data_IF_918328901108
#
_entry.id   IF_918328901108
#
_cell.length_a   1.000
_cell.length_b   1.000
_cell.length_c   1.000
_cell.angle_alpha   90.00
_cell.angle_beta   90.00
_cell.angle_gamma   90.00
#
_symmetry.space_group_name_H-M   'P 1'
#
loop_
_entity.id
_entity.type
_entity.pdbx_description
1 polymer ?
#
# COMPACT_ATOMS: atom_id res chain seq x y z
N UNK A 1 -35.33 1.56 31.37
CA UNK A 1 -33.59 3.01 31.38
C UNK A 1 -32.67 2.42 30.10
N UNK A 2 -33.48 3.51 29.33
CA UNK A 2 -32.74 3.10 27.67
C UNK A 2 -31.28 3.47 28.06
N UNK A 3 -30.40 2.55 27.90
CA UNK A 3 -28.57 2.80 28.36
C UNK A 3 -28.38 3.67 26.97
N UNK A 4 -27.96 5.21 27.45
CA UNK A 4 -27.10 6.30 27.01
C UNK A 4 -26.47 5.58 25.57
N UNK A 5 -26.80 6.35 24.35
CA UNK A 5 -25.76 5.83 23.13
C UNK A 5 -24.70 5.67 23.93
N UNK A 6 -23.42 4.76 23.95
CA UNK A 6 -22.50 4.63 23.93
C UNK A 6 -21.38 5.25 23.14
N UNK A 7 -21.10 6.54 23.69
CA UNK A 7 -19.73 7.67 22.93
C UNK A 7 -18.57 6.83 22.91
N UNK A 8 -18.38 5.17 22.25
CA UNK A 8 -17.16 4.92 22.29
C UNK A 8 -16.57 4.25 20.62
N UNK A 9 -15.64 4.84 20.47
CA UNK A 9 -14.92 4.35 19.21
C UNK A 9 -14.17 3.32 18.97
N UNK A 10 -15.22 2.07 18.54
CA UNK A 10 -13.80 0.61 18.23
C UNK A 10 -13.25 0.75 17.25
N UNK A 11 -11.64 0.77 17.37
CA UNK A 11 -11.04 0.64 15.89
C UNK A 11 -10.68 -0.83 16.56
N UNK A 12 -10.79 -1.56 15.21
CA UNK A 12 -10.35 -3.10 15.37
C UNK A 12 -9.06 -3.26 14.42
N UNK A 13 -7.99 -3.60 14.57
CA UNK A 13 -7.00 -3.86 14.07
C UNK A 13 -6.95 -5.41 13.67
N UNK A 14 -6.51 -5.71 12.22
CA UNK A 14 -6.16 -6.86 11.30
C UNK A 14 -4.79 -6.74 10.53
N UNK A 15 -4.12 -7.87 10.79
CA UNK A 15 -3.57 -8.14 9.43
C UNK A 15 -3.89 -8.46 8.08
N UNK A 16 -5.18 -9.48 8.06
CA UNK A 16 -5.27 -9.97 6.70
C UNK A 16 -6.68 -8.97 6.25
N UNK A 17 -6.70 -8.56 5.40
CA UNK A 17 -8.38 -8.34 5.31
C UNK A 17 -9.39 -9.17 5.80
N UNK A 18 -11.11 -8.65 6.35
CA UNK A 18 -11.71 -8.95 7.24
C UNK A 18 -13.08 -9.17 6.59
N UNK A 19 -13.45 -8.06 6.07
CA UNK A 19 -14.48 -7.73 5.15
C UNK A 19 -14.71 -8.14 4.14
N UNK A 20 -13.76 -9.17 3.43
CA UNK A 20 -13.66 -9.60 1.87
C UNK A 20 -15.05 -10.75 2.03
N UNK A 21 -15.72 -10.67 0.80
CA UNK A 21 -16.79 -11.24 0.34
C UNK A 21 -16.40 -12.72 1.27
N UNK A 22 -17.27 -13.77 1.32
CA UNK A 22 -17.16 -14.91 1.85
C UNK A 22 -16.46 -15.03 3.10
N UNK A 23 -16.26 -14.19 4.31
CA UNK A 23 -15.40 -14.59 5.51
C UNK A 23 -16.40 -14.55 6.74
N UNK A 24 -16.60 -15.80 7.04
CA UNK A 24 -17.23 -16.12 8.59
C UNK A 24 -16.85 -15.75 9.37
N UNK A 25 -15.34 -15.54 9.91
CA UNK A 25 -14.56 -15.05 11.24
C UNK A 25 -14.94 -13.03 10.42
N UNK A 26 -15.41 -12.50 9.64
CA UNK A 26 -15.17 -10.99 9.35
C UNK A 26 -16.80 -10.88 9.80
N UNK A 27 -17.76 -11.92 9.58
CA UNK A 27 -19.43 -11.71 10.22
C UNK A 27 -18.90 -12.20 11.71
N UNK A 28 -18.27 -12.62 12.34
CA UNK A 28 -18.39 -12.65 13.83
C UNK A 28 -17.42 -11.21 14.31
N UNK A 29 -16.36 -10.85 13.98
CA UNK A 29 -16.17 -9.28 14.01
C UNK A 29 -17.01 -8.75 14.21
N UNK A 30 -17.79 -8.58 12.97
CA UNK A 30 -19.19 -7.61 12.67
C UNK A 30 -20.01 -7.40 13.94
N UNK A 31 -20.58 -8.87 14.04
CA UNK A 31 -21.32 -8.96 14.69
C UNK A 31 -21.69 -9.19 16.52
N UNK A 32 -20.16 -9.52 17.13
CA UNK A 32 -19.71 -9.47 18.07
C UNK A 32 -19.08 -8.09 18.67
N UNK A 33 -18.35 -7.08 17.73
CA UNK A 33 -17.05 -6.36 18.14
C UNK A 33 -17.75 -5.14 17.89
N UNK A 34 -18.94 -5.53 16.78
CA UNK A 34 -19.15 -4.13 16.61
C UNK A 34 -18.58 -2.74 16.55
N UNK A 35 -17.64 -2.98 15.57
CA UNK A 35 -16.64 -1.95 15.00
C UNK A 35 -16.88 -0.92 14.26
N UNK A 36 -16.10 0.27 14.74
CA UNK A 36 -16.88 1.54 14.24
C UNK A 36 -15.93 1.67 13.00
N UNK A 37 -14.60 1.24 12.90
CA UNK A 37 -13.44 1.13 11.83
C UNK A 37 -12.62 -0.33 11.64
N UNK A 38 -12.74 -0.75 10.97
CA UNK A 38 -11.37 -1.49 10.94
C UNK A 38 -10.79 -1.19 9.89
N UNK A 39 -9.07 -1.47 10.34
CA UNK A 39 -8.40 -1.33 9.27
C UNK A 39 -7.21 -2.78 9.19
N UNK A 40 -6.84 -2.78 8.26
CA UNK A 40 -5.93 -4.24 7.50
C UNK A 40 -5.11 -3.46 6.91
N UNK A 41 -3.96 -4.78 6.30
CA UNK A 41 -3.26 -4.57 5.34
C UNK A 41 -3.25 -5.81 4.54
N UNK A 42 -1.79 -6.26 4.13
CA UNK A 42 -1.29 -7.70 3.49
C UNK A 42 -1.50 -7.69 1.85
N UNK A 43 -2.50 -6.82 1.93
CA UNK A 43 -2.90 -7.27 0.12
C UNK A 43 -1.84 -6.07 -0.41
N UNK A 44 -1.30 -5.24 -0.05
CA UNK A 44 -0.25 -4.49 -0.54
C UNK A 44 -1.01 -3.50 -1.16
N UNK A 45 -2.57 -2.94 -1.67
CA UNK A 45 -3.25 -2.51 -2.19
C UNK A 45 -3.50 -1.29 -0.98
N UNK A 46 -4.42 -0.36 -1.70
CA UNK A 46 -5.10 0.94 -0.59
C UNK A 46 -5.92 0.84 -1.17
N UNK A 47 -7.33 -0.12 -0.84
CA UNK A 47 -8.65 -0.03 -0.71
C UNK A 47 -9.76 0.70 0.54
N UNK A 48 -10.88 0.90 0.08
CA UNK A 48 -11.78 1.20 1.49
C UNK A 48 -12.83 0.45 1.38
N UNK A 49 -13.03 -0.81 1.77
CA UNK A 49 -14.27 -1.77 1.57
C UNK A 49 -15.37 -1.39 3.23
N UNK A 50 -16.64 -1.46 1.83
CA UNK A 50 -17.73 -0.90 2.62
C UNK A 50 -18.84 -1.87 2.47
N UNK A 51 -19.03 -2.53 3.53
CA UNK A 51 -20.20 -3.40 3.44
C UNK A 51 -21.73 -2.83 4.33
N UNK A 52 -22.30 -3.03 2.68
CA UNK A 52 -23.82 -1.91 2.70
C UNK A 52 -25.00 -2.86 3.59
N UNK A 53 -24.74 -4.08 3.87
CA UNK A 53 -25.86 -5.21 4.67
C UNK A 53 -25.14 -5.69 5.54
N UNK A 54 -24.96 -5.67 7.12
CA UNK A 54 -24.74 -6.67 7.72
C UNK A 54 -25.83 -7.45 8.11
N UNK A 55 -27.22 -8.00 7.41
CA UNK A 55 -27.89 -8.68 7.87
C UNK A 55 -27.76 -10.28 6.90
N UNK A 56 -26.68 -10.17 6.34
CA UNK A 56 -26.78 -11.71 5.31
C UNK A 56 -25.01 -11.62 4.84
N UNK A 57 -24.07 -12.20 5.53
CA UNK A 57 -22.85 -12.38 4.96
C UNK A 57 -22.73 -13.15 3.82
N UNK A 58 -24.01 -13.89 2.62
CA UNK A 58 -23.55 -14.47 1.67
C UNK A 58 -24.22 -13.77 0.78
N UNK A 59 -25.07 -12.54 1.19
CA UNK A 59 -25.80 -11.64 0.18
C UNK A 59 -25.37 -9.76 0.11
N UNK A 60 -24.84 -9.71 1.08
CA UNK A 60 -24.41 -8.10 1.46
C UNK A 60 -22.81 -7.95 0.34
N UNK A 61 -23.42 -6.98 -0.51
CA UNK A 61 -22.51 -5.48 -1.37
C UNK A 61 -21.77 -5.37 -0.41
N UNK A 62 -20.49 -5.54 -0.97
CA UNK A 62 -18.83 -5.19 -1.19
C UNK A 62 -18.64 -4.10 -1.72
N UNK A 63 -18.87 -2.45 -1.23
CA UNK A 63 -18.07 -2.10 -2.69
C UNK A 63 -16.62 -1.46 -2.39
N UNK A 64 -15.76 -1.78 -3.00
CA UNK A 64 -14.27 -1.46 -2.76
C UNK A 64 -13.97 -0.43 -3.68
N UNK A 65 -13.34 0.95 -3.19
CA UNK A 65 -13.21 1.96 -3.52
C UNK A 65 -11.37 1.95 -3.41
N UNK A 66 -10.72 1.94 -4.30
CA UNK A 66 -9.13 1.97 -4.45
C UNK A 66 -8.80 3.30 -4.00
N UNK A 67 -8.01 3.89 -3.54
CA UNK A 67 -7.51 5.16 -3.21
C UNK A 67 -7.24 5.74 -4.63
N UNK A 68 -6.09 5.11 -5.75
CA UNK A 68 -5.63 5.30 -6.95
C UNK A 68 -7.17 5.92 -7.89
N UNK A 69 -7.95 5.78 -7.54
CA UNK A 69 -9.20 5.83 -8.14
C UNK A 69 -10.03 7.37 -7.59
N UNK A 70 -9.66 7.84 -6.52
CA UNK A 70 -10.19 8.58 -5.26
C UNK A 70 -9.86 10.45 -6.12
N UNK A 71 -9.33 10.43 -6.99
CA UNK A 71 -8.50 11.17 -7.74
C UNK A 71 -9.49 12.13 -8.87
N UNK A 72 -11.19 11.96 -8.71
CA UNK A 72 -11.92 12.82 -8.83
C UNK A 72 -12.88 13.62 -7.93
N UNK A 73 -12.12 13.51 -6.65
CA UNK A 73 -12.78 14.56 -6.06
C UNK A 73 -12.41 15.65 -5.62
N UNK A 74 -11.07 15.85 -5.60
CA UNK A 74 -9.89 16.82 -5.77
C UNK A 74 -9.04 16.72 -4.32
N UNK A 75 -10.01 15.89 -3.31
CA UNK A 75 -9.30 15.69 -2.00
C UNK A 75 -8.60 14.48 -2.24
N UNK A 76 -7.30 14.51 -1.54
CA UNK A 76 -5.94 13.90 -0.94
C UNK A 76 -6.61 12.69 0.30
N UNK A 77 -8.01 13.21 0.58
CA UNK A 77 -8.03 12.30 1.67
C UNK A 77 -9.84 11.69 1.85
N UNK A 78 -10.27 10.12 2.58
CA UNK A 78 -11.14 9.03 2.60
C UNK A 78 -12.41 10.01 3.46
N UNK A 79 -12.89 10.49 3.82
CA UNK A 79 -13.79 10.99 4.79
C UNK A 79 -14.95 9.35 4.97
N UNK A 80 -14.80 8.88 6.34
CA UNK A 80 -15.54 7.80 6.55
C UNK A 80 -16.71 8.18 7.52
N UNK A 81 -17.93 8.22 7.01
CA UNK A 81 -18.69 8.48 7.96
C UNK A 81 -19.41 7.16 9.11
N UNK A 82 -18.56 7.38 10.41
CA UNK A 82 -19.23 5.75 11.31
C UNK A 82 -20.17 6.20 12.51
N UNK A 83 -20.48 6.98 12.19
CA UNK A 83 -22.07 6.89 12.90
C UNK A 83 -22.73 6.24 12.44
N UNK A 84 -23.16 5.09 11.14
CA UNK A 84 -23.88 4.38 10.77
C UNK A 84 -23.70 3.22 11.06
N UNK A 85 -24.16 2.55 12.06
CA UNK A 85 -23.46 1.11 12.68
C UNK A 85 -23.77 -0.09 11.46
N UNK A 86 -24.74 0.50 10.67
CA UNK A 86 -25.55 -0.44 9.62
C UNK A 86 -24.63 -0.67 8.67
N UNK A 87 -23.28 -0.10 8.94
CA UNK A 87 -22.37 -0.39 7.40
C UNK A 87 -20.95 -0.64 8.03
N UNK A 88 -20.47 -2.14 7.80
CA UNK A 88 -19.10 -2.07 7.75
C UNK A 88 -17.98 -1.47 6.88
N UNK A 89 -16.66 -0.99 7.89
CA UNK A 89 -15.87 -0.04 6.82
C UNK A 89 -14.69 -0.38 7.35
N UNK A 90 -13.96 -0.70 6.44
CA UNK A 90 -12.55 -1.78 6.69
C UNK A 90 -11.55 -0.88 5.15
N UNK A 91 -10.49 0.13 6.29
CA UNK A 91 -9.48 0.60 5.47
C UNK A 91 -8.33 -0.60 5.12
N UNK A 92 -7.86 -0.93 4.21
CA UNK A 92 -6.29 -1.88 3.91
C UNK A 92 -5.80 -0.60 3.29
N UNK A 93 -4.59 -0.62 4.77
CA UNK A 93 -3.33 0.08 4.68
C UNK A 93 -2.60 -0.32 3.53
N UNK A 94 -1.69 0.06 2.18
CA UNK A 94 -0.68 -0.05 1.73
C UNK A 94 0.46 -0.71 2.84
N UNK A 95 1.62 -1.01 2.22
CA UNK A 95 2.88 -1.77 2.47
C UNK A 95 3.48 -0.55 2.40
N UNK A 96 4.43 -0.09 3.57
CA UNK A 96 5.74 0.88 3.48
C UNK A 96 7.02 -0.09 3.72
N UNK A 97 6.70 -1.52 3.15
CA UNK A 97 7.85 -2.09 3.12
C UNK A 97 8.41 -2.60 1.38
N UNK A 98 9.59 -2.13 1.43
CA UNK A 98 10.15 -2.40 0.03
C UNK A 98 10.46 -4.33 0.04
N UNK A 99 10.49 -4.63 0.89
CA UNK A 99 10.76 -6.00 0.69
C UNK A 99 9.40 -7.08 -0.55
N UNK A 100 8.55 -6.18 -0.35
CA UNK A 100 7.25 -6.94 -0.79
C UNK A 100 7.22 -6.70 -2.57
N UNK A 101 8.53 -5.81 -3.21
CA UNK A 101 8.06 -5.40 -4.73
C UNK A 101 7.60 -4.81 -4.91
N UNK A 102 6.53 -4.24 -4.06
CA UNK A 102 5.64 -3.02 -4.61
C UNK A 102 5.73 -1.44 -5.13
N UNK A 103 5.34 -0.92 -6.01
CA UNK A 103 5.21 0.14 -6.84
C UNK A 103 5.37 1.09 -6.13
N UNK A 104 3.99 1.27 -5.19
CA UNK A 104 3.38 2.14 -4.57
C UNK A 104 3.48 1.87 -3.34
N UNK A 105 3.94 2.23 -2.45
CA UNK A 105 4.20 2.51 -0.95
C UNK A 105 3.76 3.67 0.05
N UNK A 106 3.24 3.49 0.88
CA UNK A 106 2.48 4.62 2.31
C UNK A 106 2.78 4.52 3.38
N UNK A 107 2.80 5.58 4.03
CA UNK A 107 2.11 5.57 5.46
C UNK A 107 0.62 6.19 5.36
N UNK A 108 -0.01 5.24 6.22
CA UNK A 108 -1.15 5.41 6.64
C UNK A 108 -1.45 6.47 7.54
N UNK A 109 -2.56 7.88 7.14
CA UNK A 109 -2.65 9.08 8.88
C UNK A 109 -4.12 8.57 8.62
N UNK A 110 -4.62 9.32 10.11
CA UNK A 110 -5.62 9.21 10.19
C UNK A 110 -6.08 10.16 11.22
N UNK A 111 -7.10 11.48 10.89
CA UNK A 111 -7.44 12.41 11.60
C UNK A 111 -9.27 12.04 12.18
N UNK A 112 -9.60 11.79 13.58
CA UNK A 112 -10.66 11.83 14.19
C UNK A 112 -11.25 13.10 14.45
N UNK A 113 -12.57 13.34 14.15
CA UNK A 113 -13.22 14.50 14.38
C UNK A 113 -13.75 14.46 15.86
N UNK A 114 -13.63 15.65 16.79
CA UNK A 114 -14.30 15.46 18.09
C UNK A 114 -15.44 14.92 18.67
N UNK A 115 -16.41 15.14 17.64
CA UNK A 115 -17.19 14.42 17.74
C UNK A 115 -17.56 12.61 17.21
N UNK A 116 -16.53 12.05 16.92
CA UNK A 116 -16.15 11.00 16.92
C UNK A 116 -17.26 9.92 15.47
N UNK A 117 -18.09 11.31 14.89
CA UNK A 117 -18.43 10.46 14.09
C UNK A 117 -18.24 10.48 12.38
N UNK A 118 -16.89 11.19 12.34
CA UNK A 118 -16.05 11.39 11.03
C UNK A 118 -14.56 11.00 10.65
N UNK A 119 -14.25 10.40 10.56
CA UNK A 119 -12.71 10.24 10.46
C UNK A 119 -11.89 10.11 9.06
N UNK A 120 -10.97 11.19 8.88
CA UNK A 120 -10.60 11.55 7.66
C UNK A 120 -9.28 10.59 7.52
N UNK A 121 -9.02 10.03 6.57
CA UNK A 121 -8.16 8.99 5.92
C UNK A 121 -6.79 9.32 5.36
N UNK A 122 -5.77 9.43 4.98
CA UNK A 122 -4.91 9.91 3.86
C UNK A 122 -3.34 8.59 3.99
N UNK A 123 -2.81 9.23 3.32
CA UNK A 123 -1.81 8.42 2.72
C UNK A 123 -0.66 9.52 2.75
N UNK A 124 0.62 8.97 2.75
CA UNK A 124 1.61 9.52 2.77
C UNK A 124 2.61 8.93 1.77
N UNK A 125 2.38 8.99 0.56
CA UNK A 125 3.16 8.61 -0.22
C UNK A 125 4.85 8.36 -0.55
N UNK A 126 5.37 7.27 -0.15
CA UNK A 126 6.99 7.07 -0.27
C UNK A 126 7.10 7.22 -1.71
N UNK A 127 8.44 7.77 -1.91
CA UNK A 127 9.06 7.85 -3.13
C UNK A 127 9.12 6.26 -3.91
N UNK A 128 9.20 6.29 -5.14
CA UNK A 128 9.18 5.12 -5.41
C UNK A 128 10.87 4.49 -5.90
N UNK A 129 11.25 3.82 -5.01
CA UNK A 129 12.35 2.98 -4.90
C UNK A 129 12.73 1.93 -5.96
N UNK A 130 11.50 1.41 -6.56
CA UNK A 130 12.34 0.52 -7.78
C UNK A 130 12.49 1.21 -8.92
N UNK A 131 12.26 2.31 -9.40
CA UNK A 131 12.90 3.46 -10.21
C UNK A 131 14.24 3.19 -10.24
N UNK A 132 14.47 3.78 -9.12
CA UNK A 132 16.06 4.03 -8.45
C UNK A 132 16.93 2.66 -8.40
N UNK A 133 16.35 1.48 -8.19
CA UNK A 133 17.29 0.45 -8.29
C UNK A 133 17.21 -0.08 -9.94
N UNK A 134 16.28 0.45 -10.98
CA UNK A 134 16.28 0.24 -11.90
C UNK A 134 17.63 1.26 -12.78
N UNK A 135 17.82 2.02 -12.54
CA UNK A 135 19.06 3.52 -12.45
C UNK A 135 20.15 2.57 -12.23
N UNK A 136 19.98 2.19 -11.04
CA UNK A 136 21.45 2.08 -10.30
C UNK A 136 22.39 0.70 -10.83
N UNK A 137 21.57 -0.20 -11.74
CA UNK A 137 21.32 -1.37 -12.65
C UNK A 137 21.74 -0.99 -13.80
N UNK A 138 21.06 -0.20 -14.22
CA UNK A 138 21.81 0.70 -15.33
C UNK A 138 22.75 1.20 -15.61
N UNK A 139 23.32 2.36 -14.71
CA UNK A 139 24.99 2.52 -14.21
C UNK A 139 25.92 1.52 -13.95
N UNK A 140 25.06 0.53 -13.22
CA UNK A 140 26.96 -0.64 -13.23
C UNK A 140 27.12 -1.01 -14.34
N UNK A 141 25.66 -1.80 -15.61
CA UNK A 141 26.14 -2.09 -16.62
C UNK A 141 27.17 -1.13 -17.18
N UNK A 142 26.41 0.46 -17.64
CA UNK A 142 27.51 1.27 -18.39
C UNK A 142 29.13 1.55 -18.06
N UNK A 143 28.97 1.48 -16.66
CA UNK A 143 30.26 1.12 -16.06
C UNK A 143 31.02 0.08 -16.05
N UNK A 144 30.49 -1.03 -16.25
CA UNK A 144 31.24 -2.49 -16.53
C UNK A 144 31.25 -2.75 -18.40
N UNK A 145 30.74 -1.94 -19.01
CA UNK A 145 30.67 -2.42 -20.63
C UNK A 145 32.09 -1.18 -20.45
N UNK A 146 32.02 0.10 -20.33
CA UNK A 146 32.86 1.12 -20.30
C UNK A 146 34.30 1.03 -19.87
N UNK A 147 34.52 -0.28 -18.27
CA UNK A 147 35.43 -0.47 -18.18
C UNK A 147 36.37 -2.09 -18.77
N UNK A 148 35.39 -2.83 -19.61
CA UNK A 148 35.40 -3.96 -20.46
C UNK A 148 36.41 -3.17 -21.58
N UNK A 149 35.62 -2.43 -22.26
CA UNK A 149 36.21 -1.63 -23.25
C UNK A 149 37.91 -1.13 -23.42
N UNK A 150 37.96 -0.15 -21.92
CA UNK A 150 39.09 0.37 -21.83
C UNK A 150 40.40 -0.70 -21.86
N UNK A 151 39.79 -2.07 -20.94
CA UNK A 151 40.70 -3.38 -20.31
C UNK A 151 41.40 -3.73 -22.30
N UNK A 152 40.43 -3.91 -22.86
CA UNK A 152 40.35 -4.80 -24.56
C UNK A 152 41.55 -3.54 -25.08
N UNK A 153 41.19 -2.26 -25.14
CA UNK A 153 41.80 -1.29 -25.71
C UNK A 153 43.60 -1.17 -25.38
N UNK A 154 43.64 -1.60 -23.83
CA UNK A 154 45.14 -1.27 -23.20
C UNK A 154 45.76 -2.31 -23.51
N UNK A 155 44.71 -3.79 -23.35
CA UNK A 155 45.35 -4.87 -23.85
C UNK A 155 46.30 -4.82 -25.44
N UNK A 156 45.68 -4.39 -26.10
CA UNK A 156 45.77 -4.21 -27.64
C UNK A 156 47.14 -3.53 -27.65
N UNK A 157 47.45 -2.27 -27.33
CA UNK A 157 48.41 -1.39 -27.46
C UNK A 157 49.04 -1.95 -26.31
N UNK A 158 49.63 -2.60 -25.46
CA UNK A 158 50.61 -3.55 -24.57
C UNK A 158 50.59 -4.29 -25.82
N UNK A 159 49.94 -5.15 -26.63
CA UNK A 159 50.34 -6.47 -27.61
C UNK A 159 51.38 -5.47 -29.31
N UNK A 160 50.47 -4.08 -28.93
CA UNK A 160 51.49 -3.98 -30.51
C UNK A 160 52.66 -3.45 -29.90
N UNK A 161 52.65 -2.57 -28.84
CA UNK A 161 54.42 -2.47 -28.36
C UNK A 161 55.33 -3.14 -28.23
N UNK A 162 54.27 -4.61 -27.89
CA UNK A 162 55.81 -5.56 -27.85
C UNK A 162 55.74 -6.29 -29.06
N UNK A 163 55.00 -6.14 -30.04
CA UNK A 163 55.31 -6.51 -31.67
C UNK A 163 56.55 -5.41 -32.03
N UNK A 164 56.25 -4.02 -31.91
CA UNK A 164 57.28 -3.49 -32.36
C UNK A 164 59.04 -3.56 -31.66
N UNK A 165 59.19 -3.69 -31.17
CA UNK A 165 60.15 -3.89 -30.11
C UNK A 165 61.10 -5.26 -30.38
N UNK A 166 60.01 -6.33 -31.17
CA UNK A 166 60.70 -7.78 -31.45
C UNK A 166 61.24 -7.61 -32.86
N UNK A 167 60.85 -6.84 -33.86
CA UNK A 167 61.19 -6.88 -35.22
C UNK A 167 62.23 -5.54 -35.49
N UNK A 168 62.85 -4.60 -34.17
CA UNK A 168 64.23 -3.84 -34.42
C UNK A 168 64.94 -4.74 -34.12
#
# INVERSE_FOLDING_TARGET
>A
MAGQPNNTMRIVLSHQPVLTPQSEFGYEIISQLHPSLVMSGHEHTSTHIIWETLEDPLYGRSRVEEYISNSHTGSSLWRLNVEERSVGQEVVVPTCSYRMGVPHMAYGFMFIDKDRSIINYGLLWLPPRLFHIFLYIAYLVTACFISIFKYKTSSTDILNVRKYYHNV
#
